data_IF_910998814672
#
_entry.id   IF_910998814672
#
_cell.length_a   1.000
_cell.length_b   1.000
_cell.length_c   1.000
_cell.angle_alpha   90.00
_cell.angle_beta   90.00
_cell.angle_gamma   90.00
#
_symmetry.space_group_name_H-M   'P 1'
#
loop_
_entity.id
_entity.type
_entity.pdbx_description
1 polymer ?
#
# COMPACT_ATOMS: atom_id res chain seq x y z
N UNK A 1 12.65 37.76 -11.75
CA UNK A 1 12.75 35.63 -12.49
C UNK A 1 12.25 35.90 -13.93
N UNK A 2 13.00 35.51 -15.06
CA UNK A 2 12.51 35.71 -15.97
C UNK A 2 11.80 34.64 -16.08
N UNK A 3 10.52 34.61 -16.59
CA UNK A 3 9.09 33.80 -16.33
C UNK A 3 9.16 32.32 -17.31
N UNK A 4 10.32 32.42 -18.31
CA UNK A 4 10.36 31.53 -19.11
C UNK A 4 11.10 29.70 -18.75
N UNK A 5 12.25 30.50 -17.34
CA UNK A 5 12.85 29.45 -17.28
C UNK A 5 12.24 27.99 -16.59
N UNK A 6 12.52 26.63 -17.19
CA UNK A 6 12.16 25.44 -17.14
C UNK A 6 13.31 24.71 -15.31
N UNK A 7 12.61 24.50 -14.61
CA UNK A 7 13.23 23.67 -13.67
C UNK A 7 13.83 24.93 -12.70
N UNK A 8 13.49 25.95 -12.51
CA UNK A 8 13.82 27.64 -11.61
C UNK A 8 12.63 28.42 -11.00
N UNK A 9 11.58 27.87 -11.21
CA UNK A 9 10.67 28.86 -11.22
C UNK A 9 10.08 28.81 -9.77
N UNK A 10 9.88 27.39 -8.82
CA UNK A 10 9.66 27.43 -7.49
C UNK A 10 10.58 27.09 -6.44
N UNK A 11 11.77 27.26 -6.75
CA UNK A 11 12.98 26.84 -5.57
C UNK A 11 13.42 25.37 -6.23
N UNK A 12 14.04 24.73 -4.81
CA UNK A 12 14.67 23.49 -5.07
C UNK A 12 13.86 22.06 -4.79
N UNK A 13 14.19 21.61 -5.61
CA UNK A 13 13.25 19.82 -5.77
C UNK A 13 13.57 19.77 -4.25
N UNK A 14 14.49 19.63 -4.02
CA UNK A 14 14.60 18.91 -2.70
C UNK A 14 13.81 19.61 -1.38
N UNK A 15 13.00 20.48 -0.97
CA UNK A 15 12.67 21.33 -0.42
C UNK A 15 10.92 20.99 -0.18
N UNK A 16 10.72 20.90 -1.86
CA UNK A 16 9.15 20.57 -2.44
C UNK A 16 9.10 19.21 -1.73
N UNK A 17 10.16 18.03 -1.63
CA UNK A 17 9.81 16.84 -1.65
C UNK A 17 9.91 16.47 -0.05
N UNK A 18 10.28 17.57 0.66
CA UNK A 18 10.68 17.72 2.30
C UNK A 18 9.07 18.25 3.05
N UNK A 19 9.12 19.35 2.08
CA UNK A 19 7.57 19.56 2.30
C UNK A 19 6.28 19.02 1.83
N UNK A 20 6.56 17.74 0.71
CA UNK A 20 5.14 16.41 1.07
C UNK A 20 5.23 15.72 2.26
N UNK A 21 6.92 15.40 2.74
CA UNK A 21 6.71 14.20 3.80
C UNK A 21 6.16 14.95 4.93
N UNK A 22 6.42 16.60 4.97
CA UNK A 22 5.82 17.58 6.13
C UNK A 22 3.80 17.14 5.94
N UNK A 23 3.77 17.63 4.60
CA UNK A 23 1.98 17.62 4.42
C UNK A 23 1.42 16.13 4.95
N UNK A 24 2.37 15.16 4.27
CA UNK A 24 2.20 13.69 4.90
C UNK A 24 1.69 13.73 6.56
N UNK A 25 2.97 14.10 7.32
CA UNK A 25 2.98 14.22 8.53
C UNK A 25 1.70 14.61 8.99
N UNK A 26 1.10 16.09 8.83
CA UNK A 26 -0.05 16.61 9.03
C UNK A 26 -1.19 16.05 8.80
N UNK A 27 -0.99 15.29 7.58
CA UNK A 27 -2.42 14.44 7.22
C UNK A 27 -2.75 13.61 8.64
N UNK A 28 -1.55 12.82 8.72
CA UNK A 28 -1.53 11.75 9.67
C UNK A 28 -1.69 11.77 10.99
N UNK A 29 -1.54 13.41 11.27
CA UNK A 29 -2.09 13.67 12.71
C UNK A 29 -3.47 14.51 12.15
N UNK A 30 -4.13 14.67 11.58
CA UNK A 30 -5.08 14.56 11.24
C UNK A 30 -6.61 13.86 11.44
N UNK A 31 -5.90 12.31 11.25
CA UNK A 31 -7.01 11.63 11.19
C UNK A 31 -7.10 11.46 12.88
N UNK A 32 -8.65 10.60 12.86
CA UNK A 32 -8.93 10.62 14.49
C UNK A 32 -8.01 9.21 15.08
N UNK A 33 -7.93 9.47 16.47
CA UNK A 33 -7.01 8.66 17.24
C UNK A 33 -7.78 7.17 17.30
N UNK A 34 -9.22 7.21 17.07
CA UNK A 34 -9.96 6.07 16.96
C UNK A 34 -9.70 5.23 15.80
N UNK A 35 -9.64 5.84 14.51
CA UNK A 35 -9.18 5.47 13.26
C UNK A 35 -8.30 4.83 12.97
N UNK A 36 -6.72 5.66 13.60
CA UNK A 36 -5.62 5.51 13.48
C UNK A 36 -5.05 4.05 14.07
N UNK A 37 -6.08 3.65 15.53
CA UNK A 37 -5.66 2.25 16.31
C UNK A 37 -6.49 1.57 15.96
N UNK A 38 -7.16 1.51 15.02
CA UNK A 38 -7.99 0.48 13.98
C UNK A 38 -7.78 -0.04 13.12
N UNK A 39 -7.36 1.29 12.25
CA UNK A 39 -6.65 0.65 10.75
C UNK A 39 -5.56 -0.10 10.59
N UNK A 40 -5.60 -1.40 9.16
CA UNK A 40 -4.52 -1.78 9.11
C UNK A 40 -3.12 -1.19 8.82
N UNK A 41 -2.42 -1.17 9.53
CA UNK A 41 -0.80 -0.55 9.43
C UNK A 41 -0.16 -1.01 7.70
N UNK A 42 -0.67 -1.82 7.87
CA UNK A 42 -0.32 -2.01 6.02
C UNK A 42 -1.02 -1.44 4.53
N UNK A 43 -2.42 -1.21 5.04
CA UNK A 43 -3.06 -0.76 4.08
C UNK A 43 -3.24 0.93 4.30
N UNK A 44 -2.79 1.57 5.84
CA UNK A 44 -2.79 2.46 5.35
C UNK A 44 -1.53 3.08 5.10
N UNK A 45 -0.25 2.55 5.35
CA UNK A 45 0.93 2.65 4.71
C UNK A 45 0.92 2.62 3.09
N UNK A 46 0.03 1.46 2.46
CA UNK A 46 0.17 1.57 1.09
C UNK A 46 -0.82 2.58 0.76
N UNK A 47 -1.96 3.20 1.17
CA UNK A 47 -2.57 3.97 0.25
C UNK A 47 -1.55 5.26 0.54
N UNK A 48 -1.14 5.75 2.00
CA UNK A 48 0.15 6.98 1.63
C UNK A 48 0.93 7.07 0.77
N UNK A 49 1.65 5.78 0.94
CA UNK A 49 2.65 5.49 -0.09
C UNK A 49 2.70 6.08 -1.35
N UNK A 50 0.86 5.37 -1.58
CA UNK A 50 0.66 5.52 -3.41
C UNK A 50 -0.07 6.90 -3.42
N UNK A 51 -0.42 7.49 -2.69
CA UNK A 51 -1.12 9.09 -2.68
C UNK A 51 0.12 10.11 -2.60
N UNK A 52 0.89 9.87 -1.99
CA UNK A 52 2.14 11.00 -1.86
C UNK A 52 3.72 10.72 -2.86
N UNK A 53 3.41 9.46 -3.36
CA UNK A 53 4.45 9.01 -4.22
C UNK A 53 4.67 10.02 -6.06
N UNK A 54 5.27 10.45 -6.02
CA UNK A 54 5.34 11.07 -7.42
C UNK A 54 5.98 10.22 -8.80
N UNK A 55 5.68 10.89 -9.53
CA UNK A 55 5.82 10.08 -11.24
C UNK A 55 6.78 10.79 -11.87
N UNK A 56 7.78 11.04 -12.24
CA UNK A 56 9.24 12.28 -12.34
C UNK A 56 8.34 11.91 -14.10
N UNK A 57 8.68 13.02 -15.05
CA UNK A 57 7.99 13.55 -16.31
C UNK A 57 9.19 12.50 -17.02
N UNK A 58 8.23 12.57 -18.00
CA UNK A 58 8.94 11.98 -19.62
C UNK A 58 8.53 12.71 -20.54
N UNK A 59 9.48 12.54 -21.40
CA UNK A 59 9.04 13.49 -22.54
C UNK A 59 8.85 12.96 -24.13
N UNK A 60 7.90 13.12 -24.64
CA UNK A 60 7.75 12.12 -26.36
C UNK A 60 7.99 12.83 -27.30
N UNK A 61 9.12 12.58 -27.41
CA UNK A 61 9.98 13.56 -28.61
C UNK A 61 9.21 12.86 -30.18
N UNK A 62 8.87 11.73 -30.03
CA UNK A 62 8.20 11.16 -31.33
C UNK A 62 6.76 11.94 -31.99
N UNK A 63 6.53 12.18 -30.67
CA UNK A 63 4.97 13.43 -30.94
C UNK A 63 4.86 14.71 -30.73
N UNK A 64 6.28 15.39 -31.07
CA UNK A 64 6.89 16.93 -30.85
C UNK A 64 5.89 17.11 -31.91
N UNK A 65 5.12 18.87 -32.00
CA UNK A 65 4.77 19.25 -33.30
C UNK A 65 4.32 20.78 -32.76
N UNK A 66 3.88 21.32 -34.08
CA UNK A 66 4.19 22.69 -34.23
C UNK A 66 2.84 23.36 -33.47
N UNK A 67 3.03 24.00 -32.63
CA UNK A 67 1.59 24.30 -31.36
C UNK A 67 0.97 25.62 -32.42
N UNK A 68 1.84 26.84 -32.74
CA UNK A 68 1.21 27.92 -33.12
C UNK A 68 2.30 28.37 -34.63
N UNK A 69 1.79 29.35 -35.06
CA UNK A 69 3.37 30.23 -35.66
C UNK A 69 2.00 31.36 -35.93
N UNK A 70 2.81 32.62 -35.54
CA UNK A 70 2.08 34.44 -35.73
C UNK A 70 3.77 35.15 -35.95
N UNK A 71 3.14 36.24 -36.84
CA UNK A 71 4.11 37.49 -36.66
C UNK A 71 3.61 38.36 -35.59
N UNK A 72 5.86 38.76 -35.10
CA UNK A 72 5.67 39.42 -33.84
C UNK A 72 6.26 40.43 -33.64
N UNK A 73 6.49 41.79 -33.22
CA UNK A 73 7.89 42.48 -33.18
C UNK A 73 8.75 41.97 -32.34
N UNK A 74 9.92 41.46 -33.14
CA UNK A 74 10.80 41.10 -32.10
C UNK A 74 11.83 42.14 -31.85
N UNK A 75 12.46 42.35 -30.79
CA UNK A 75 12.99 43.27 -30.28
C UNK A 75 15.08 43.06 -30.60
N UNK A 76 15.47 43.28 -31.87
CA UNK A 76 17.09 43.28 -31.85
C UNK A 76 17.81 44.37 -31.37
N UNK A 77 17.85 44.68 -30.87
CA UNK A 77 18.93 45.91 -30.76
C UNK A 77 19.38 45.14 -28.95
N UNK A 78 19.40 44.16 -28.05
CA UNK A 78 19.44 43.51 -27.29
C UNK A 78 20.32 44.72 -26.10
N UNK A 79 19.56 45.85 -25.97
CA UNK A 79 19.33 46.50 -25.29
C UNK A 79 18.01 47.09 -24.73
N UNK A 80 17.72 46.78 -23.35
CA UNK A 80 16.51 46.66 -22.82
C UNK A 80 16.26 48.63 -22.90
N UNK A 81 17.07 49.47 -22.60
CA UNK A 81 16.84 50.77 -22.63
C UNK A 81 16.32 51.42 -24.26
N UNK A 82 16.73 50.60 -25.21
CA UNK A 82 16.63 51.42 -26.49
C UNK A 82 16.25 49.62 -27.31
N UNK A 83 14.87 49.45 -27.34
CA UNK A 83 14.18 48.43 -27.89
C UNK A 83 13.73 48.79 -29.56
N UNK A 84 14.72 47.97 -30.65
CA UNK A 84 14.74 48.30 -32.10
C UNK A 84 13.94 46.87 -31.82
N UNK A 85 12.31 47.35 -32.52
CA UNK A 85 11.93 45.96 -33.07
C UNK A 85 11.65 46.12 -34.19
N UNK A 86 11.58 44.90 -35.18
CA UNK A 86 11.52 44.35 -36.25
C UNK A 86 10.07 43.42 -36.49
N UNK A 87 9.70 42.92 -37.91
CA UNK A 87 8.69 42.12 -37.94
C UNK A 87 9.72 40.69 -38.21
N UNK A 88 8.95 40.08 -37.09
CA UNK A 88 9.54 38.22 -36.87
C UNK A 88 8.29 37.48 -37.22
N UNK A 89 8.97 36.22 -36.80
CA UNK A 89 7.64 35.15 -36.67
C UNK A 89 8.24 34.36 -35.38
N UNK A 90 6.88 34.54 -34.22
CA UNK A 90 7.16 33.61 -33.33
C UNK A 90 6.83 32.16 -33.48
N UNK A 91 7.18 31.01 -33.55
CA UNK A 91 6.92 29.49 -33.38
C UNK A 91 7.24 28.83 -32.10
N UNK A 92 5.90 27.91 -32.15
CA UNK A 92 5.44 27.35 -30.32
C UNK A 92 5.87 26.37 -30.75
N UNK A 93 6.59 25.54 -30.39
CA UNK A 93 7.05 24.50 -30.42
C UNK A 93 6.45 23.20 -29.18
N UNK A 94 5.37 22.39 -29.31
CA UNK A 94 4.83 21.44 -28.46
C UNK A 94 5.34 20.44 -28.10
N UNK A 95 5.91 19.96 -26.55
CA UNK A 95 6.60 18.90 -26.59
C UNK A 95 5.54 18.09 -25.55
N UNK A 96 5.09 17.07 -25.94
CA UNK A 96 3.88 16.30 -24.99
C UNK A 96 5.15 15.80 -23.97
N UNK A 97 4.38 15.20 -22.38
CA UNK A 97 4.94 14.59 -21.46
C UNK A 97 4.04 13.48 -21.16
N UNK A 98 4.72 12.47 -19.83
CA UNK A 98 3.71 12.14 -18.54
C UNK A 98 4.08 12.09 -17.56
N UNK A 99 3.66 11.60 -16.77
CA UNK A 99 4.56 12.30 -15.32
C UNK A 99 3.76 14.14 -14.23
N UNK A 100 4.33 13.47 -13.43
CA UNK A 100 4.05 15.13 -12.75
C UNK A 100 4.31 16.81 -13.00
N UNK A 101 3.93 17.55 -14.09
CA UNK A 101 4.09 18.49 -14.72
C UNK A 101 5.02 19.63 -13.72
N UNK A 102 4.10 19.87 -12.27
CA UNK A 102 4.69 20.74 -11.35
C UNK A 102 6.28 20.42 -11.23
N UNK A 103 7.07 19.48 -11.54
CA UNK A 103 8.40 18.90 -11.20
C UNK A 103 9.16 19.86 -11.82
N UNK A 104 8.49 20.24 -13.07
CA UNK A 104 9.35 21.18 -14.33
C UNK A 104 9.48 22.82 -13.52
N UNK A 105 8.71 22.73 -12.26
CA UNK A 105 8.72 24.35 -11.57
C UNK A 105 9.86 24.32 -10.28
N UNK A 106 10.48 23.02 -10.02
CA UNK A 106 11.65 22.86 -9.27
C UNK A 106 12.89 22.73 -9.61
N UNK A 107 13.82 23.16 -8.73
CA UNK A 107 15.30 22.54 -9.33
C UNK A 107 16.51 21.58 -8.61
N UNK A 108 16.64 20.18 -9.77
CA UNK A 108 16.92 19.20 -9.10
C UNK A 108 17.72 19.06 -8.27
N UNK A 109 18.78 18.09 -7.97
CA UNK A 109 20.03 18.14 -7.19
C UNK A 109 21.67 18.59 -7.99
N UNK A 110 20.96 17.99 -9.40
CA UNK A 110 22.26 18.49 -10.30
C UNK A 110 21.52 19.79 -10.99
N UNK A 111 22.55 20.70 -11.41
CA UNK A 111 22.04 21.54 -12.29
C UNK A 111 23.18 22.47 -13.26
N UNK A 112 22.50 23.37 -14.06
CA UNK A 112 23.83 23.90 -14.94
C UNK A 112 23.31 25.30 -14.96
N UNK A 113 24.01 26.58 -15.03
CA UNK A 113 24.01 27.94 -14.46
C UNK A 113 22.92 28.36 -16.20
N UNK A 114 22.89 27.67 -17.16
CA UNK A 114 21.97 28.22 -18.12
C UNK A 114 20.62 27.12 -18.46
N UNK A 115 19.82 27.19 -17.59
CA UNK A 115 18.53 26.17 -17.71
C UNK A 115 17.82 26.17 -18.50
N UNK A 116 16.92 25.12 -19.37
CA UNK A 116 16.40 25.27 -20.52
C UNK A 116 15.17 25.95 -20.28
N UNK A 117 14.58 26.57 -21.70
CA UNK A 117 13.35 27.64 -21.59
C UNK A 117 12.45 27.19 -21.65
N UNK A 118 11.07 27.45 -21.32
CA UNK A 118 9.58 26.79 -22.08
C UNK A 118 8.53 27.14 -20.80
N UNK A 119 7.32 26.86 -21.16
CA UNK A 119 5.83 26.89 -20.25
C UNK A 119 5.45 25.53 -20.43
N UNK A 120 5.26 24.85 -19.19
CA UNK A 120 4.24 24.18 -19.31
C UNK A 120 3.08 24.51 -19.00
N UNK A 121 2.23 24.20 -20.20
CA UNK A 121 0.67 24.17 -20.85
C UNK A 121 0.09 22.31 -20.69
N UNK A 122 -0.37 22.37 -19.20
CA UNK A 122 -1.34 21.01 -19.35
C UNK A 122 -0.29 20.01 -19.02
N UNK A 123 0.10 18.78 -20.32
CA UNK A 123 0.88 17.95 -20.23
C UNK A 123 1.79 18.51 -21.29
N UNK A 124 2.10 19.44 -21.75
CA UNK A 124 3.04 20.18 -22.63
C UNK A 124 3.77 21.29 -22.01
N UNK A 125 5.18 20.69 -23.00
CA UNK A 125 6.33 21.55 -22.52
C UNK A 125 5.70 22.42 -24.10
N UNK A 126 5.78 24.06 -24.08
CA UNK A 126 6.02 24.72 -25.39
C UNK A 126 7.19 25.60 -25.04
N UNK A 127 7.95 25.39 -26.01
CA UNK A 127 9.01 25.99 -26.65
C UNK A 127 9.06 27.10 -27.22
N UNK A 128 9.15 28.57 -26.90
CA UNK A 128 9.07 29.62 -28.10
C UNK A 128 10.28 30.30 -28.32
N UNK A 129 10.16 30.10 -29.90
CA UNK A 129 11.10 30.90 -30.96
C UNK A 129 10.81 32.09 -31.49
N UNK A 130 11.42 33.25 -31.22
CA UNK A 130 11.52 34.17 -32.18
C UNK A 130 12.48 34.27 -33.11
N UNK A 131 11.92 34.77 -34.40
CA UNK A 131 13.08 34.53 -35.46
C UNK A 131 12.74 36.07 -36.59
N UNK A 132 14.15 36.24 -36.86
CA UNK A 132 13.72 37.14 -37.97
C UNK A 132 14.37 36.71 -39.27
N UNK A 133 15.01 36.30 -39.27
CA UNK A 133 15.52 35.63 -40.63
C UNK A 133 14.96 34.18 -40.72
N UNK A 134 14.24 33.64 -41.90
CA UNK A 134 13.75 32.56 -41.98
C UNK A 134 14.72 30.68 -42.05
N UNK A 135 15.91 30.95 -41.04
CA UNK A 135 16.05 29.72 -41.11
C UNK A 135 15.66 28.54 -40.50
N UNK A 136 15.33 27.25 -40.89
CA UNK A 136 14.91 26.32 -40.66
C UNK A 136 15.93 25.41 -40.03
N UNK A 137 16.93 25.34 -40.54
CA UNK A 137 18.60 24.40 -39.88
C UNK A 137 18.75 24.92 -38.87
N UNK A 138 18.31 26.38 -38.09
CA UNK A 138 19.07 26.67 -36.70
C UNK A 138 18.05 26.97 -35.81
N UNK A 139 16.71 26.70 -36.10
CA UNK A 139 15.18 26.78 -35.24
C UNK A 139 15.62 24.97 -35.09
N UNK A 140 15.47 24.18 -36.10
CA UNK A 140 16.08 22.76 -35.67
C UNK A 140 16.94 22.16 -34.65
N UNK A 141 18.11 23.19 -35.36
CA UNK A 141 18.93 22.84 -34.11
C UNK A 141 19.10 23.14 -32.34
N UNK A 142 18.83 24.85 -32.61
CA UNK A 142 18.66 25.22 -31.52
C UNK A 142 17.53 24.55 -30.30
N UNK A 143 16.48 24.08 -31.32
CA UNK A 143 15.17 23.00 -30.60
C UNK A 143 16.06 21.52 -29.96
N UNK A 144 16.76 21.46 -30.90
CA UNK A 144 17.74 20.08 -30.16
C UNK A 144 18.20 19.78 -29.59
N UNK A 145 19.02 21.19 -29.07
CA UNK A 145 20.00 21.58 -28.07
C UNK A 145 18.99 21.83 -26.92
N UNK A 146 17.94 22.26 -26.89
CA UNK A 146 17.15 22.82 -25.62
C UNK A 146 16.23 21.08 -25.28
N UNK A 147 16.04 20.14 -26.73
CA UNK A 147 15.46 18.93 -25.92
C UNK A 147 16.63 18.10 -25.03
N UNK A 148 17.97 18.11 -25.56
CA UNK A 148 18.44 17.52 -25.17
C UNK A 148 19.14 18.21 -23.68
N UNK A 149 19.13 19.53 -23.16
CA UNK A 149 18.85 19.95 -21.74
C UNK A 149 17.67 19.22 -21.41
N UNK A 150 16.74 19.81 -21.50
CA UNK A 150 15.67 19.29 -20.72
C UNK A 150 15.82 17.67 -20.20
N UNK A 151 16.26 17.37 -21.38
CA UNK A 151 16.32 15.52 -20.87
C UNK A 151 17.07 15.67 -19.47
N UNK A 152 18.45 16.02 -19.93
CA UNK A 152 19.33 16.31 -18.93
C UNK A 152 18.85 16.77 -17.38
N UNK A 153 18.04 17.45 -17.43
CA UNK A 153 17.18 17.69 -16.32
C UNK A 153 16.30 16.74 -15.73
N UNK A 154 15.59 16.30 -16.99
CA UNK A 154 15.14 14.92 -16.41
C UNK A 154 15.93 13.86 -15.76
N UNK A 155 16.44 13.19 -16.65
CA UNK A 155 17.42 12.28 -15.66
C UNK A 155 17.92 12.47 -14.16
N UNK A 156 18.42 13.83 -13.43
CA UNK A 156 17.96 14.38 -12.20
C UNK A 156 16.82 14.52 -11.44
N UNK A 157 15.61 14.93 -12.22
CA UNK A 157 14.47 14.60 -11.65
C UNK A 157 13.62 13.36 -11.02
N UNK A 158 14.39 12.82 -12.06
CA UNK A 158 14.37 11.34 -12.20
C UNK A 158 14.75 10.44 -10.97
N UNK A 159 16.14 10.80 -11.46
CA UNK A 159 16.70 10.36 -10.18
C UNK A 159 16.23 11.00 -8.51
N UNK A 160 16.49 11.92 -8.06
CA UNK A 160 15.63 12.30 -7.24
C UNK A 160 14.53 12.08 -6.36
N UNK A 161 13.29 12.43 -7.47
CA UNK A 161 12.07 11.31 -7.23
C UNK A 161 11.93 10.01 -7.22
N UNK A 162 13.13 9.28 -7.43
CA UNK A 162 13.19 7.86 -7.38
C UNK A 162 14.17 7.75 -5.89
N UNK A 163 14.51 8.23 -5.50
CA UNK A 163 15.38 8.27 -4.56
C UNK A 163 14.71 8.69 -3.23
N UNK A 164 13.28 9.90 -3.44
CA UNK A 164 12.40 10.07 -2.60
C UNK A 164 11.07 9.01 -2.39
N UNK A 165 10.79 8.62 -3.30
CA UNK A 165 9.48 7.50 -3.71
C UNK A 165 10.21 6.35 -2.79
N UNK A 166 11.85 5.63 -3.28
CA UNK A 166 11.87 4.78 -2.28
C UNK A 166 12.48 4.60 -0.93
N UNK A 167 11.86 6.12 -0.43
CA UNK A 167 12.47 6.10 1.15
C UNK A 167 11.31 6.69 1.45
N UNK A 168 10.12 6.61 1.14
CA UNK A 168 8.68 7.01 1.64
C UNK A 168 7.78 6.12 2.49
N UNK A 169 8.11 4.67 2.07
CA UNK A 169 7.67 3.50 2.44
C UNK A 169 8.06 3.36 3.73
N UNK A 170 9.27 3.24 4.08
CA UNK A 170 10.29 2.84 5.25
C UNK A 170 9.85 4.79 6.57
N UNK A 171 9.42 5.65 5.38
CA UNK A 171 9.38 6.81 6.23
C UNK A 171 7.81 7.00 6.81
N UNK A 172 7.30 6.70 6.05
CA UNK A 172 5.46 6.01 6.39
C UNK A 172 4.87 4.95 7.70
N UNK A 173 5.61 4.52 7.66
CA UNK A 173 5.61 3.01 8.73
C UNK A 173 6.53 3.54 9.92
N UNK A 174 7.10 3.84 9.95
CA UNK A 174 8.04 5.06 11.10
C UNK A 174 7.20 5.68 11.92
N UNK A 175 6.66 6.90 10.64
CA UNK A 175 5.52 7.70 10.86
C UNK A 175 4.71 7.24 11.78
N UNK A 176 3.55 6.18 11.53
CA UNK A 176 2.47 5.58 12.00
C UNK A 176 2.62 4.79 13.03
N UNK A 177 3.95 3.85 12.82
CA UNK A 177 4.40 3.22 14.17
C UNK A 177 4.51 3.87 15.47
N UNK A 178 4.99 5.30 15.32
CA UNK A 178 5.16 6.08 16.27
C UNK A 178 4.31 7.10 16.58
N UNK A 179 3.25 6.83 15.90
CA UNK A 179 1.53 8.33 16.10
C UNK A 179 0.96 6.70 16.56
N UNK A 180 0.72 5.86 16.78
CA UNK A 180 -0.21 4.29 17.49
C UNK A 180 0.24 4.33 18.96
N UNK A 181 1.58 4.24 18.65
CA UNK A 181 2.82 3.88 20.09
C UNK A 181 1.97 4.95 20.60
N UNK A 182 2.25 6.55 20.40
CA UNK A 182 1.83 7.48 21.09
C UNK A 182 0.43 7.74 21.39
N UNK A 183 -0.75 7.30 20.78
CA UNK A 183 -1.79 7.39 20.89
C UNK A 183 -2.42 6.01 22.06
N UNK A 184 -1.53 5.00 22.04
CA UNK A 184 -1.89 4.00 23.01
C UNK A 184 -1.25 3.98 24.78
N UNK A 185 0.10 5.01 24.62
CA UNK A 185 0.58 5.41 25.76
C UNK A 185 -0.04 6.41 26.14
N UNK A 186 -0.61 7.64 25.76
CA UNK A 186 -2.08 8.00 25.91
C UNK A 186 -2.79 8.06 26.83
N UNK A 187 -2.91 7.14 25.60
CA UNK A 187 -4.85 5.52 26.80
C UNK A 187 -4.00 5.26 28.10
N UNK A 188 -3.41 4.53 28.34
CA UNK A 188 -2.66 4.49 29.53
C UNK A 188 -2.27 5.22 30.80
N UNK A 189 -1.68 6.41 30.25
CA UNK A 189 -1.53 6.99 31.31
C UNK A 189 -2.72 7.63 31.60
N UNK A 190 -4.07 7.83 30.93
CA UNK A 190 -5.12 8.21 31.46
C UNK A 190 -6.19 7.20 31.70
N UNK A 191 -5.66 5.71 31.52
CA UNK A 191 -6.12 5.05 32.61
C UNK A 191 -6.01 4.48 33.67
N UNK A 192 -4.16 5.23 34.07
CA UNK A 192 -3.97 5.38 35.18
C UNK A 192 -4.45 6.46 36.14
N UNK A 193 -5.16 7.12 35.86
CA UNK A 193 -5.41 8.20 36.75
C UNK A 193 -6.51 7.33 37.58
N UNK A 194 -7.13 6.48 37.40
CA UNK A 194 -8.22 6.09 38.18
C UNK A 194 -9.44 6.88 37.94
N UNK A 195 -9.69 8.08 37.40
CA UNK A 195 -10.83 8.79 37.02
C UNK A 195 -12.04 8.29 35.75
N UNK A 196 -12.82 8.35 35.77
CA UNK A 196 -13.86 7.92 35.09
C UNK A 196 -14.11 8.73 33.88
N UNK A 197 -13.41 8.53 32.58
CA UNK A 197 -13.83 9.23 31.24
C UNK A 197 -15.34 9.62 31.19
N UNK A 198 -15.61 10.57 30.82
CA UNK A 198 -16.63 11.44 30.61
C UNK A 198 -16.70 11.15 29.32
N UNK A 199 -17.51 10.80 28.34
CA UNK A 199 -18.04 10.59 27.05
C UNK A 199 -18.17 11.90 26.41
N UNK A 200 -17.93 12.12 25.28
CA UNK A 200 -18.21 13.67 24.68
C UNK A 200 -18.96 13.24 24.18
N UNK A 201 -20.37 14.00 24.06
CA UNK A 201 -21.98 14.01 23.39
C UNK A 201 -21.48 14.19 21.91
N UNK A 202 -20.77 14.97 21.05
CA UNK A 202 -20.71 15.11 20.10
C UNK A 202 -20.08 13.98 18.89
N UNK A 203 -20.41 12.80 19.45
CA UNK A 203 -20.12 11.85 18.57
C UNK A 203 -21.44 11.01 17.89
N UNK A 204 -21.29 11.63 16.16
CA UNK A 204 -22.49 10.52 15.80
C UNK A 204 -22.69 9.24 15.69
N UNK A 205 -23.49 9.00 16.29
CA UNK A 205 -23.57 7.27 16.36
C UNK A 205 -24.27 6.50 15.53
N UNK A 206 -23.22 5.55 14.43
CA UNK A 206 -23.55 4.52 13.83
C UNK A 206 -24.44 4.70 12.35
N UNK A 207 -24.02 4.41 11.49
CA UNK A 207 -24.45 4.04 10.01
C UNK A 207 -24.23 2.13 9.61
N UNK A 208 -25.03 1.74 9.58
CA UNK A 208 -24.92 0.47 8.51
C UNK A 208 -25.86 0.64 7.52
N UNK A 209 -25.39 -0.26 6.25
CA UNK A 209 -26.10 0.19 4.88
C UNK A 209 -25.90 -1.73 4.58
N UNK A 210 -26.67 -2.11 3.84
CA UNK A 210 -26.40 -3.44 3.38
C UNK A 210 -25.85 -3.85 1.67
N UNK A 211 -25.67 -4.72 1.31
CA UNK A 211 -24.78 -4.62 0.10
C UNK A 211 -25.51 -4.90 -1.59
N UNK A 212 -24.47 -4.74 -2.36
CA UNK A 212 -24.66 -5.05 -3.83
C UNK A 212 -24.53 -4.45 -4.90
N UNK A 213 -23.64 -4.27 -5.70
CA UNK A 213 -23.18 -3.93 -7.36
C UNK A 213 -23.52 -2.81 -7.26
N UNK A 214 -22.17 -1.99 -8.21
CA UNK A 214 -22.27 -1.25 -9.19
C UNK A 214 -20.73 -0.63 -9.25
N UNK A 215 -19.41 -0.76 -9.79
CA UNK A 215 -18.47 -0.06 -10.08
C UNK A 215 -19.01 1.22 -10.73
N UNK A 216 -18.23 2.93 -10.23
CA UNK A 216 -17.31 3.46 -9.36
C UNK A 216 -17.78 4.57 -9.33
N UNK A 217 -17.73 4.99 -7.53
CA UNK A 217 -17.51 6.66 -7.71
C UNK A 217 -16.51 6.26 -5.92
N UNK A 218 -15.25 6.96 -6.14
CA UNK A 218 -14.77 6.49 -5.01
C UNK A 218 -14.93 7.30 -3.62
N UNK A 219 -16.16 6.81 -2.79
CA UNK A 219 -16.17 7.18 -1.24
C UNK A 219 -15.59 6.27 -0.12
N UNK A 220 -15.21 6.30 0.70
CA UNK A 220 -14.26 5.67 1.55
C UNK A 220 -15.38 4.34 1.99
N UNK A 221 -15.24 3.08 2.62
CA UNK A 221 -15.66 2.44 3.05
C UNK A 221 -16.60 2.93 4.46
N UNK A 222 -17.66 2.28 4.62
CA UNK A 222 -18.39 2.22 5.77
C UNK A 222 -18.68 1.29 6.63
N UNK A 223 -18.37 1.45 8.24
CA UNK A 223 -17.60 0.41 9.13
C UNK A 223 -19.41 0.85 9.83
N UNK A 224 -19.71 -0.52 10.73
CA UNK A 224 -20.58 -0.56 11.80
C UNK A 224 -20.42 0.05 13.17
N UNK A 225 -21.31 0.20 14.05
CA UNK A 225 -20.75 1.05 15.20
C UNK A 225 -21.17 0.47 16.77
N UNK A 226 -20.79 -0.72 16.92
CA UNK A 226 -20.68 -0.85 18.30
C UNK A 226 -19.69 -0.40 19.15
N UNK A 227 -20.00 -0.19 20.56
CA UNK A 227 -18.89 0.03 21.87
C UNK A 227 -18.02 -0.36 21.89
N UNK A 228 -16.57 -0.45 21.67
CA UNK A 228 -15.36 -1.01 21.81
C UNK A 228 -15.25 -1.00 23.55
N UNK A 229 -15.76 -2.45 24.08
CA UNK A 229 -14.84 -2.67 24.75
C UNK A 229 -13.57 -3.08 24.34
N UNK A 230 -12.17 -3.32 24.76
CA UNK A 230 -11.12 -4.42 24.11
C UNK A 230 -11.76 -6.06 23.70
N UNK A 231 -12.01 -5.96 22.68
CA UNK A 231 -12.35 -7.71 22.48
C UNK A 231 -11.25 -8.42 22.80
N UNK A 232 -11.33 -9.32 23.35
CA UNK A 232 -10.00 -10.22 23.78
C UNK A 232 -9.19 -10.71 22.46
N UNK A 233 -8.38 -10.21 22.19
CA UNK A 233 -7.10 -10.22 21.01
C UNK A 233 -6.48 -11.36 21.39
N UNK A 234 -6.52 -12.23 20.60
CA UNK A 234 -5.29 -13.52 20.78
C UNK A 234 -4.13 -13.39 20.92
N UNK A 235 -3.58 -13.07 21.45
CA UNK A 235 -2.07 -12.70 21.82
C UNK A 235 -1.12 -13.50 20.91
N UNK A 236 -0.19 -13.13 20.62
CA UNK A 236 0.54 -14.02 19.55
C UNK A 236 1.30 -14.83 20.25
N UNK A 237 1.67 -15.06 21.84
CA UNK A 237 2.18 -16.33 21.99
C UNK A 237 0.69 -17.47 22.44
N UNK A 238 -0.60 -17.04 22.41
CA UNK A 238 -1.52 -18.00 22.34
C UNK A 238 -1.73 -18.47 21.21
N UNK A 239 -1.94 -17.80 19.76
CA UNK A 239 -1.63 -18.10 18.28
C UNK A 239 -0.77 -19.18 18.62
N UNK A 240 0.71 -19.25 19.13
CA UNK A 240 1.81 -20.23 18.44
C UNK A 240 1.06 -21.22 19.14
N UNK A 241 0.91 -21.11 21.08
CA UNK A 241 0.59 -22.39 21.37
C UNK A 241 -0.56 -23.43 20.61
N UNK A 242 -1.97 -22.41 20.13
CA UNK A 242 -2.71 -22.99 19.41
C UNK A 242 -2.53 -23.86 18.12
N UNK A 243 -1.21 -23.31 17.59
CA UNK A 243 -0.45 -24.09 16.01
C UNK A 243 0.10 -25.21 16.92
N UNK A 244 0.83 -25.15 18.00
CA UNK A 244 1.82 -25.94 18.60
C UNK A 244 1.00 -27.60 18.79
N UNK A 245 -0.35 -27.48 19.30
CA UNK A 245 -1.56 -27.87 20.12
C UNK A 245 -1.90 -28.31 18.29
N UNK A 246 -2.10 -27.98 17.37
CA UNK A 246 -3.09 -28.22 16.35
C UNK A 246 -1.95 -29.42 15.71
N UNK A 247 -0.39 -28.99 16.00
CA UNK A 247 0.72 -29.89 14.92
C UNK A 247 0.41 -31.05 15.82
N UNK A 248 0.68 -31.10 17.42
CA UNK A 248 0.95 -32.57 17.79
C UNK A 248 -0.31 -33.47 17.71
N UNK A 249 -1.53 -32.87 17.13
CA UNK A 249 -2.51 -33.97 17.19
C UNK A 249 -2.54 -34.15 15.50
N UNK A 250 -2.15 -33.21 14.74
CA UNK A 250 -1.42 -33.94 13.08
C UNK A 250 -0.38 -34.89 13.59
N UNK A 251 0.68 -34.74 14.40
CA UNK A 251 1.43 -36.02 14.06
C UNK A 251 1.03 -37.39 14.87
N UNK A 252 -0.05 -37.21 15.94
CA UNK A 252 -0.63 -38.83 16.46
C UNK A 252 -1.89 -38.96 15.10
N UNK A 253 -2.05 -38.02 14.04
CA UNK A 253 -2.62 -38.66 13.02
C UNK A 253 -1.89 -39.29 12.18
N UNK A 254 -1.11 -39.15 12.03
CA UNK A 254 0.24 -39.18 11.16
C UNK A 254 0.73 -40.92 11.47
N UNK A 255 0.32 -40.79 13.16
CA UNK A 255 0.80 -42.03 13.61
C UNK A 255 -0.50 -43.28 13.95
N UNK A 256 -1.25 -43.07 13.63
CA UNK A 256 -2.62 -43.75 13.82
C UNK A 256 -3.58 -43.51 12.26
N UNK A 257 -2.63 -44.00 11.41
CA UNK A 257 -3.51 -43.65 9.88
C UNK A 257 -4.65 -44.50 9.68
N UNK A 258 -4.87 -45.82 9.94
CA UNK A 258 -5.61 -46.83 9.78
C UNK A 258 -7.09 -46.20 10.35
N UNK A 259 -6.77 -45.22 11.54
CA UNK A 259 -8.28 -44.65 12.20
C UNK A 259 -8.70 -43.24 11.22
N UNK A 260 -7.40 -42.30 11.07
CA UNK A 260 -7.75 -41.24 10.25
C UNK A 260 -8.28 -41.38 8.77
N UNK A 261 -7.37 -42.08 8.45
CA UNK A 261 -7.87 -42.23 6.66
C UNK A 261 -9.29 -42.20 6.69
N UNK A 262 -10.24 -43.17 7.44
CA UNK A 262 -11.70 -43.07 6.99
C UNK A 262 -12.31 -42.27 7.22
N UNK A 263 -11.77 -40.95 7.99
CA UNK A 263 -12.91 -39.95 8.56
C UNK A 263 -12.94 -38.66 7.37
N UNK A 264 -13.58 -38.26 7.35
CA UNK A 264 -13.65 -37.17 6.85
C UNK A 264 -13.51 -35.54 7.39
N UNK A 265 -14.04 -34.78 6.29
CA UNK A 265 -13.18 -33.20 7.23
C UNK A 265 -14.00 -32.99 8.87
N UNK A 266 -15.08 -33.19 8.79
CA UNK A 266 -15.43 -33.09 9.52
C UNK A 266 -15.26 -33.84 11.20
N UNK A 267 -15.16 -34.88 10.86
CA UNK A 267 -14.83 -36.11 12.26
C UNK A 267 -13.54 -35.76 12.55
N UNK A 268 -12.43 -35.34 11.46
CA UNK A 268 -11.15 -34.92 11.71
C UNK A 268 -11.11 -33.72 12.65
N UNK A 269 -12.25 -32.37 12.17
CA UNK A 269 -12.25 -31.42 12.77
C UNK A 269 -12.66 -31.48 14.13
N UNK A 270 -13.51 -32.41 14.44
CA UNK A 270 -13.99 -32.48 15.61
C UNK A 270 -12.67 -33.10 16.98
N UNK A 271 -11.92 -33.94 16.42
CA UNK A 271 -10.40 -34.38 17.39
C UNK A 271 -10.17 -33.10 17.35
N UNK A 272 -9.90 -31.90 16.49
CA UNK A 272 -8.77 -31.02 16.77
C UNK A 272 -9.80 -30.48 17.99
N UNK A 273 -10.76 -29.92 17.83
CA UNK A 273 -11.77 -29.49 18.60
C UNK A 273 -11.96 -30.01 20.39
N UNK A 274 -12.02 -31.59 20.47
CA UNK A 274 -11.74 -32.49 21.04
C UNK A 274 -10.78 -32.22 22.28
N UNK A 275 -9.31 -31.85 21.90
CA UNK A 275 -8.20 -31.78 21.85
C UNK A 275 -7.81 -30.69 22.29
N UNK A 276 -8.50 -29.44 21.46
CA UNK A 276 -8.37 -27.92 22.16
C UNK A 276 -8.97 -27.87 23.37
N UNK A 277 -10.48 -28.06 23.58
CA UNK A 277 -11.25 -28.11 24.36
C UNK A 277 -10.74 -28.52 25.78
N UNK A 278 -10.13 -29.70 25.76
CA UNK A 278 -9.55 -30.31 26.75
C UNK A 278 -8.51 -29.34 27.68
N UNK A 279 -7.82 -28.72 26.49
CA UNK A 279 -6.53 -28.23 27.35
C UNK A 279 -7.23 -26.63 27.66
N UNK A 280 -7.87 -26.25 27.22
CA UNK A 280 -8.31 -24.72 27.47
C UNK A 280 -9.91 -24.84 28.66
N UNK A 281 -10.36 -25.78 29.03
CA UNK A 281 -11.48 -26.07 29.77
C UNK A 281 -10.91 -26.26 31.09
N UNK A 282 -9.52 -26.79 30.50
CA UNK A 282 -8.41 -27.25 32.33
C UNK A 282 -7.78 -26.31 32.50
N UNK A 283 -7.99 -24.69 31.86
CA UNK A 283 -6.99 -23.99 32.51
C UNK A 283 -7.74 -22.88 32.73
N UNK A 284 -8.93 -23.08 32.87
CA UNK A 284 -9.76 -21.79 33.30
C UNK A 284 -9.79 -20.48 32.44
N UNK A 285 -9.61 -20.56 31.48
CA UNK A 285 -9.66 -20.07 30.55
C UNK A 285 -10.66 -19.74 30.29
N UNK A 286 -11.17 -17.93 30.07
CA UNK A 286 -13.32 -18.24 29.29
C UNK A 286 -12.84 -18.51 28.12
N UNK A 287 -11.87 -19.15 27.25
CA UNK A 287 -11.67 -19.57 25.95
C UNK A 287 -12.88 -20.84 25.43
N UNK A 288 -13.69 -20.95 24.51
CA UNK A 288 -14.48 -21.48 24.42
C UNK A 288 -14.28 -22.61 22.78
N UNK A 289 -13.69 -23.47 22.24
CA UNK A 289 -14.05 -23.90 20.66
C UNK A 289 -15.17 -24.80 20.28
N UNK A 290 -15.34 -23.66 19.50
CA UNK A 290 -16.86 -23.93 18.77
C UNK A 290 -16.65 -23.62 17.58
N UNK A 291 -17.68 -24.95 16.87
CA UNK A 291 -18.32 -24.90 15.63
C UNK A 291 -18.50 -23.60 14.88
N UNK A 292 -18.01 -23.10 13.98
CA UNK A 292 -18.73 -21.86 13.01
C UNK A 292 -19.34 -22.16 11.53
N UNK A 293 -18.99 -23.48 11.28
CA UNK A 293 -19.78 -23.77 9.75
C UNK A 293 -18.69 -25.26 9.24
N UNK A 294 -19.56 -25.78 8.11
CA UNK A 294 -19.20 -27.22 7.93
C UNK A 294 -17.96 -27.95 8.24
N UNK A 295 -16.90 -26.97 8.42
CA UNK A 295 -15.32 -27.59 8.67
C UNK A 295 -14.65 -26.58 9.41
N UNK A 296 -15.25 -26.12 10.59
CA UNK A 296 -14.63 -24.58 10.50
C UNK A 296 -14.26 -24.97 12.30
N UNK A 297 -12.82 -24.36 12.70
CA UNK A 297 -12.68 -23.84 14.07
C UNK A 297 -12.95 -22.94 14.39
N UNK A 298 -13.81 -22.48 15.53
CA UNK A 298 -13.57 -20.95 15.62
C UNK A 298 -13.21 -21.56 17.52
N UNK A 299 -12.31 -20.28 18.00
CA UNK A 299 -12.59 -19.96 19.65
C UNK A 299 -12.65 -18.48 19.72
N UNK A 300 -13.78 -18.64 20.69
CA UNK A 300 -14.51 -17.90 21.17
C UNK A 300 -14.21 -17.08 22.44
N UNK A 301 -13.79 -15.95 22.97
CA UNK A 301 -13.69 -15.30 24.26
C UNK A 301 -15.10 -13.99 24.17
N UNK A 302 -15.36 -13.91 24.96
CA UNK A 302 -16.56 -13.08 25.53
C UNK A 302 -17.90 -13.00 24.12
N UNK A 303 -18.32 -13.66 23.79
CA UNK A 303 -18.73 -14.13 22.30
C UNK A 303 -18.19 -13.51 21.02
N UNK A 304 -16.78 -13.20 21.04
CA UNK A 304 -16.46 -12.94 19.56
C UNK A 304 -15.13 -13.79 18.94
N UNK A 305 -14.94 -14.21 17.73
CA UNK A 305 -14.51 -14.81 17.25
C UNK A 305 -12.84 -14.29 17.63
N UNK A 306 -11.81 -14.71 18.05
CA UNK A 306 -10.67 -14.95 18.51
C UNK A 306 -8.89 -15.72 17.55
N UNK A 307 -9.40 -16.57 16.74
CA UNK A 307 -9.01 -17.53 16.21
C UNK A 307 -10.21 -18.28 15.17
N UNK A 308 -9.98 -18.39 13.61
CA UNK A 308 -10.17 -19.29 12.70
C UNK A 308 -9.49 -19.98 11.96
N UNK A 309 -9.65 -21.47 12.26
CA UNK A 309 -9.68 -21.98 11.33
C UNK A 309 -10.17 -22.75 10.39
N UNK A 310 -9.98 -23.35 8.89
CA UNK A 310 -10.91 -23.84 8.14
C UNK A 310 -9.81 -25.63 7.65
N UNK A 311 -10.90 -26.74 7.72
CA UNK A 311 -10.20 -27.76 7.91
C UNK A 311 -10.95 -28.07 6.21
N UNK A 312 -9.88 -28.49 5.14
CA UNK A 312 -9.96 -29.33 3.91
C UNK A 312 -9.34 -30.16 3.66
N UNK A 313 -9.81 -30.71 2.94
CA UNK A 313 -8.59 -32.20 1.81
C UNK A 313 -8.55 -31.00 0.80
N UNK A 314 -7.25 -31.66 0.49
CA UNK A 314 -6.45 -31.18 -0.34
C UNK A 314 -7.02 -31.83 -1.78
N UNK A 315 -7.77 -31.18 -2.61
CA UNK A 315 -8.29 -31.50 -4.14
C UNK A 315 -7.55 -30.89 -5.15
N UNK A 316 -6.52 -29.92 -4.81
CA UNK A 316 -5.68 -29.37 -6.03
C UNK A 316 -5.92 -27.79 -5.50
N UNK A 317 -4.92 -27.13 -6.61
CA UNK A 317 -4.76 -25.68 -6.31
C UNK A 317 -5.73 -25.25 -6.24
N UNK A 318 -6.71 -25.20 -7.09
CA UNK A 318 -8.12 -24.22 -7.07
C UNK A 318 -8.81 -24.31 -5.68
N UNK A 319 -8.13 -25.79 -5.12
CA UNK A 319 -9.10 -26.04 -3.93
C UNK A 319 -8.61 -25.30 -2.96
N UNK A 320 -7.29 -25.38 -3.08
CA UNK A 320 -7.11 -24.31 -1.79
C UNK A 320 -7.19 -22.94 -2.23
N UNK A 321 -7.02 -22.22 -3.05
CA UNK A 321 -7.56 -20.77 -3.09
C UNK A 321 -8.97 -20.71 -3.19
N UNK A 322 -9.81 -21.86 -3.33
CA UNK A 322 -11.52 -21.55 -2.70
C UNK A 322 -11.22 -21.73 -1.01
N UNK A 323 -10.85 -22.39 -0.29
CA UNK A 323 -10.59 -22.47 0.78
C UNK A 323 -10.12 -21.29 1.09
N UNK A 324 -8.97 -20.48 0.62
CA UNK A 324 -8.19 -18.87 1.03
C UNK A 324 -9.24 -17.76 0.70
N UNK A 325 -10.18 -17.85 -0.17
CA UNK A 325 -11.14 -17.09 -0.46
C UNK A 325 -12.62 -17.28 0.65
N UNK A 326 -12.84 -18.59 1.11
CA UNK A 326 -13.70 -19.10 1.75
C UNK A 326 -13.25 -18.34 3.29
N UNK A 327 -12.09 -18.84 3.60
CA UNK A 327 -10.94 -18.41 4.77
C UNK A 327 -11.62 -16.97 5.18
N UNK A 328 -11.49 -16.33 4.01
CA UNK A 328 -11.10 -14.58 4.49
C UNK A 328 -12.34 -13.86 3.97
N UNK A 329 -13.10 -14.49 3.30
CA UNK A 329 -14.50 -14.62 3.37
C UNK A 329 -15.62 -14.12 4.90
N UNK A 330 -15.21 -15.32 5.63
CA UNK A 330 -15.85 -15.30 7.19
C UNK A 330 -14.82 -14.07 7.87
N UNK A 331 -13.35 -14.16 7.65
CA UNK A 331 -13.01 -13.01 8.37
C UNK A 331 -13.48 -11.77 8.14
N UNK A 332 -13.70 -10.87 9.37
CA UNK A 332 -13.76 -9.28 9.50
C UNK A 332 -12.31 -9.23 9.28
N UNK A 333 -12.17 -7.69 9.40
CA UNK A 333 -10.95 -6.60 8.90
C UNK A 333 -9.64 -6.76 10.13
N UNK A 334 -10.63 -7.48 11.81
CA UNK A 334 -10.54 -7.80 13.26
C UNK A 334 -9.75 -9.35 13.07
N UNK A 335 -10.08 -10.45 12.49
CA UNK A 335 -9.84 -11.55 12.55
C UNK A 335 -8.25 -11.94 11.84
N UNK A 336 -7.22 -11.47 12.62
CA UNK A 336 -5.75 -11.31 12.30
C UNK A 336 -5.01 -12.94 12.20
N UNK A 337 -5.75 -13.69 13.21
CA UNK A 337 -5.30 -14.90 13.55
C UNK A 337 -5.74 -16.31 12.74
N UNK A 338 -5.51 -16.79 11.61
CA UNK A 338 -6.07 -17.28 10.97
C UNK A 338 -5.27 -18.56 10.70
N UNK A 339 -5.98 -19.92 10.18
CA UNK A 339 -5.12 -21.20 9.95
C UNK A 339 -6.06 -21.88 8.40
N UNK A 340 -5.55 -22.33 8.15
CA UNK A 340 -6.20 -23.79 7.25
C UNK A 340 -5.59 -25.05 7.43
N UNK A 341 -6.75 -25.85 7.71
CA UNK A 341 -5.95 -27.21 8.39
C UNK A 341 -5.77 -27.94 6.88
N UNK A 342 -4.75 -28.21 6.01
CA UNK A 342 -5.04 -28.81 4.95
C UNK A 342 -4.97 -30.03 5.22
N UNK A 343 -5.45 -30.76 5.11
CA UNK A 343 -5.18 -32.84 4.88
C UNK A 343 -5.49 -33.28 3.46
N UNK A 344 -4.37 -34.21 3.35
CA UNK A 344 -3.91 -35.19 2.17
C UNK A 344 -3.98 -36.34 2.41
N UNK A 345 -4.86 -37.16 1.33
CA UNK A 345 -4.88 -38.80 1.29
C UNK A 345 -4.20 -38.65 -0.11
N UNK A 346 -3.95 -37.93 -0.84
CA UNK A 346 -2.79 -38.43 -2.01
C UNK A 346 -1.69 -39.32 -1.73
N UNK A 347 -1.00 -40.01 -2.34
CA UNK A 347 0.03 -40.82 -1.98
C UNK A 347 1.33 -40.21 -2.42
N UNK A 348 1.53 -39.41 -3.34
CA UNK A 348 2.27 -38.28 -3.45
C UNK A 348 2.89 -36.80 -2.40
N UNK A 349 2.88 -36.84 -1.20
CA UNK A 349 2.55 -35.69 -0.35
C UNK A 349 3.57 -34.81 -0.81
N UNK A 350 5.14 -35.23 -0.99
CA UNK A 350 6.00 -34.30 -1.58
C UNK A 350 5.56 -33.69 -2.65
N UNK A 351 4.63 -33.82 -3.82
CA UNK A 351 4.37 -33.13 -5.11
C UNK A 351 3.30 -32.08 -4.67
N UNK A 352 2.17 -32.23 -3.29
CA UNK A 352 0.98 -31.14 -2.78
C UNK A 352 2.01 -30.17 -2.12
N UNK A 353 3.09 -30.70 -1.24
CA UNK A 353 3.64 -29.60 -0.82
C UNK A 353 4.45 -28.25 -1.25
N UNK A 354 5.13 -29.04 -2.80
CA UNK A 354 5.40 -28.42 -3.46
C UNK A 354 4.63 -27.24 -4.23
N UNK A 355 3.34 -27.45 -4.37
CA UNK A 355 2.54 -26.64 -5.19
C UNK A 355 1.46 -25.83 -4.13
N UNK A 356 1.62 -25.91 -2.86
CA UNK A 356 0.96 -24.88 -1.89
C UNK A 356 1.34 -23.58 -1.91
N UNK A 357 3.02 -23.47 -1.89
CA UNK A 357 3.40 -22.49 -1.58
C UNK A 357 3.25 -21.07 -2.51
N UNK A 358 3.97 -21.65 -4.04
CA UNK A 358 3.82 -21.30 -4.86
C UNK A 358 2.00 -20.42 -5.63
N UNK A 359 1.06 -21.49 -5.35
CA UNK A 359 -0.26 -21.04 -4.97
C UNK A 359 -0.99 -19.98 -3.87
N UNK A 360 -0.50 -20.41 -2.76
CA UNK A 360 -0.77 -19.11 -1.55
C UNK A 360 0.13 -17.49 -1.94
N UNK A 361 0.92 -17.86 -2.35
CA UNK A 361 1.61 -16.61 -3.37
C UNK A 361 0.82 -16.17 -4.47
N UNK A 362 0.51 -16.58 -5.24
CA UNK A 362 -0.84 -16.08 -6.14
C UNK A 362 -1.77 -15.66 -6.18
N UNK A 363 -2.27 -15.38 -5.09
CA UNK A 363 -3.21 -15.55 -4.22
C UNK A 363 -3.26 -13.66 -4.42
N UNK A 364 -4.86 -13.21 -4.91
CA UNK A 364 -4.73 -11.67 -4.58
C UNK A 364 -4.43 -10.77 -3.71
N UNK A 365 -5.17 -11.67 -2.20
CA UNK A 365 -4.76 -11.24 -1.00
C UNK A 365 -3.49 -11.13 -0.14
N UNK A 366 -2.11 -12.00 -0.52
CA UNK A 366 -0.95 -12.37 -0.75
C UNK A 366 -0.77 -11.13 -0.78
N UNK A 367 0.21 -10.61 0.62
CA UNK A 367 1.00 -9.91 0.98
C UNK A 367 2.72 -9.65 1.07
N UNK A 368 2.85 -10.71 1.91
CA UNK A 368 4.34 -11.23 2.62
C UNK A 368 4.48 -12.99 3.36
N UNK A 369 5.55 -13.42 3.85
CA UNK A 369 5.85 -14.41 4.63
C UNK A 369 5.61 -13.52 6.17
N UNK A 370 4.81 -14.86 6.66
CA UNK A 370 5.17 -14.34 8.32
C UNK A 370 6.01 -15.12 8.96
N UNK A 371 7.12 -14.82 9.58
CA UNK A 371 7.75 -15.99 10.65
C UNK A 371 7.38 -16.15 11.99
N UNK A 372 7.00 -17.32 11.96
CA UNK A 372 6.42 -17.50 13.54
C UNK A 372 7.51 -17.73 14.33
N UNK A 373 7.44 -16.62 15.58
CA UNK A 373 8.39 -16.74 16.38
C UNK A 373 9.28 -18.44 16.45
N UNK A 374 8.34 -19.33 17.23
CA UNK A 374 8.69 -21.10 17.71
C UNK A 374 9.43 -21.49 16.54
N UNK A 375 10.48 -21.85 17.17
CA UNK A 375 11.66 -23.13 16.34
C UNK A 375 10.85 -24.31 16.12
N UNK A 376 9.84 -24.61 16.94
CA UNK A 376 9.12 -25.98 16.89
C UNK A 376 8.14 -25.87 15.72
N UNK A 377 7.74 -25.19 14.89
CA UNK A 377 6.97 -25.21 13.65
C UNK A 377 7.80 -24.75 12.52
N UNK A 378 8.77 -24.61 12.61
CA UNK A 378 9.88 -23.73 11.59
C UNK A 378 10.05 -24.24 10.48
N UNK A 379 10.39 -26.05 10.85
CA UNK A 379 11.11 -26.85 9.95
C UNK A 379 10.44 -28.67 10.05
N UNK A 380 9.34 -28.58 9.69
CA UNK A 380 9.66 -30.33 9.09
C UNK A 380 8.74 -30.46 7.45
N UNK A 381 9.42 -29.95 6.57
CA UNK A 381 9.93 -30.86 5.76
C UNK A 381 10.62 -30.27 4.52
N UNK A 382 11.94 -29.93 4.77
CA UNK A 382 13.17 -30.02 3.26
C UNK A 382 12.47 -31.24 3.19
N UNK A 383 12.20 -31.80 1.98
CA UNK A 383 12.53 -33.04 0.85
C UNK A 383 13.33 -32.48 -0.26
N UNK A 384 14.42 -33.07 -0.17
CA UNK A 384 15.59 -33.52 -1.02
C UNK A 384 14.78 -33.99 -2.26
#
# INVERSE_FOLDING_TARGET
MRPDLLFFRKGDLRDFLEYKKLELKKEVERYDSNYILNVSEEDFCQYLVSKYSLKPPKIYEDKIYVYSQKEVDVDVSRDSMRPIFVKGVQIIIAVPFEGDGELFQYRPSGFTFNPPRGEVVGKEIHLIYEMVEHNAERLKQECQQELNEIKEYLEWVERDVNAFNGSLDQFVRQLISQRKKKLLDDLRLVSSLGIPIKPREDMPTTYTIPSIRKKPKFEPPRVSGETFKPEPALVLEEYENILEMIYNMALIMERSPRTFSKLREEEIRDHFLMMLNAHYEGQATGETFNYGGKTDILIRVEDKNVFIAECKFWKGEKKLVEAIDQLLGYTSWRDTKTAILLFNKNQNFSSVLAKIDPTVKSHVCYKRDWSLKSDKLKSETIFT
#
